data_IF_438122697583
#
_entry.id   IF_438122697583
#
_cell.length_a   1.000
_cell.length_b   1.000
_cell.length_c   1.000
_cell.angle_alpha   90.00
_cell.angle_beta   90.00
_cell.angle_gamma   90.00
#
_symmetry.space_group_name_H-M   'P 1'
#
loop_
_entity.id
_entity.type
_entity.pdbx_description
1 polymer ?
#
# COMPACT_ATOMS: atom_id res chain seq x y z
N UNK A 1 -2.71 13.91 8.28
CA UNK A 1 -3.17 12.96 7.17
C UNK A 1 -3.99 13.09 6.14
N UNK A 2 -3.36 12.54 4.88
CA UNK A 2 -3.90 12.79 3.68
C UNK A 2 -5.14 12.38 3.65
N UNK A 3 -6.64 12.31 2.66
CA UNK A 3 -7.28 11.80 2.54
C UNK A 3 -7.41 10.81 1.52
N UNK A 4 -6.32 10.01 0.68
CA UNK A 4 -5.76 9.23 0.22
C UNK A 4 -4.37 9.14 0.51
N UNK A 5 -4.11 7.85 0.38
CA UNK A 5 -2.48 7.37 0.06
C UNK A 5 -2.69 6.01 -1.22
N UNK A 6 -1.55 6.42 -1.63
CA UNK A 6 -0.59 5.44 -2.51
C UNK A 6 0.37 4.75 -1.83
N UNK A 7 0.10 3.68 -2.47
CA UNK A 7 1.19 2.27 -1.86
C UNK A 7 1.46 1.53 -2.87
N UNK A 8 2.54 0.81 -2.49
CA UNK A 8 3.02 -0.18 -3.62
C UNK A 8 4.96 -0.35 -4.03
N UNK A 9 5.65 -0.51 -5.02
CA UNK A 9 6.83 -0.29 -5.25
C UNK A 9 7.04 0.98 -5.62
N UNK A 10 8.05 1.60 -4.52
CA UNK A 10 8.45 3.05 -5.20
C UNK A 10 8.85 2.83 -6.54
N UNK A 11 9.78 1.36 -7.10
CA UNK A 11 10.53 1.58 -8.31
C UNK A 11 9.96 0.14 -9.11
N UNK A 12 9.85 0.02 -10.55
CA UNK A 12 9.54 -1.39 -10.71
C UNK A 12 11.04 -1.57 -11.91
N UNK A 13 11.00 -3.16 -11.85
CA UNK A 13 12.00 -3.05 -13.36
C UNK A 13 12.06 -2.25 -14.75
N UNK A 14 10.67 -2.28 -14.84
CA UNK A 14 10.29 -1.04 -16.12
C UNK A 14 9.90 0.44 -15.71
N UNK A 15 10.19 0.65 -14.74
CA UNK A 15 9.15 2.06 -14.11
C UNK A 15 9.85 2.39 -12.36
N UNK A 16 10.86 3.26 -13.14
CA UNK A 16 12.21 3.82 -11.66
C UNK A 16 10.93 5.21 -11.09
N UNK A 17 10.07 5.37 -11.47
CA UNK A 17 9.35 6.07 -10.90
C UNK A 17 7.45 5.61 -10.22
N UNK A 18 7.39 4.23 -10.44
CA UNK A 18 6.27 3.56 -10.41
C UNK A 18 5.30 3.90 -9.33
N UNK A 19 5.86 4.25 -8.04
CA UNK A 19 4.91 4.65 -6.89
C UNK A 19 4.51 6.29 -7.23
N UNK A 20 5.20 6.99 -7.75
CA UNK A 20 5.07 8.55 -8.27
C UNK A 20 3.81 8.46 -9.18
N UNK A 21 4.18 7.89 -10.28
CA UNK A 21 2.98 7.84 -11.45
C UNK A 21 2.08 7.55 -11.12
N UNK A 22 2.02 6.35 -9.92
CA UNK A 22 0.37 6.17 -9.67
C UNK A 22 -0.25 7.07 -8.54
N UNK A 23 0.70 7.24 -7.85
CA UNK A 23 0.15 8.25 -6.92
C UNK A 23 -0.79 9.92 -7.82
N UNK A 24 0.22 9.95 -8.41
CA UNK A 24 -0.42 11.22 -9.76
C UNK A 24 -1.75 10.85 -10.44
N UNK A 25 -1.91 9.36 -11.23
CA UNK A 25 -2.64 8.85 -11.46
C UNK A 25 -3.79 8.89 -10.67
N UNK A 26 -4.14 8.56 -9.59
CA UNK A 26 -5.25 8.64 -8.84
C UNK A 26 -5.22 9.79 -8.10
N UNK A 27 -4.63 10.86 -7.74
CA UNK A 27 -4.50 12.21 -6.75
C UNK A 27 -4.53 11.71 -5.67
N UNK A 28 -3.90 10.14 -5.04
CA UNK A 28 -3.53 10.16 -3.89
C UNK A 28 -2.04 10.65 -3.05
N UNK A 29 -1.97 10.25 -1.78
CA UNK A 29 -0.05 11.02 -1.34
C UNK A 29 0.63 9.77 -1.35
N UNK A 30 1.53 9.69 -1.55
CA UNK A 30 2.52 8.81 -1.10
C UNK A 30 3.48 9.32 -0.18
N UNK A 31 4.65 7.93 0.30
CA UNK A 31 5.28 9.08 1.55
C UNK A 31 6.26 9.96 1.68
N UNK A 32 6.74 10.53 0.64
CA UNK A 32 7.41 11.65 -0.13
C UNK A 32 6.57 12.97 0.70
N UNK A 33 4.91 12.81 0.25
CA UNK A 33 3.93 13.81 0.72
C UNK A 33 3.54 13.87 2.13
N UNK A 34 4.03 12.79 3.13
CA UNK A 34 3.23 12.76 4.17
C UNK A 34 4.18 13.63 5.06
N UNK A 35 3.52 14.64 5.91
CA UNK A 35 3.85 15.55 6.84
C UNK A 35 4.98 15.16 8.04
N UNK A 36 4.75 13.80 8.14
CA UNK A 36 5.07 13.29 10.14
C UNK A 36 6.17 12.74 9.87
N UNK A 37 7.09 12.42 8.79
CA UNK A 37 8.58 12.10 8.70
C UNK A 37 8.66 10.92 9.62
N UNK A 38 7.53 10.05 9.60
CA UNK A 38 7.86 8.65 9.88
C UNK A 38 6.14 8.22 9.28
N UNK A 39 6.65 7.28 8.14
CA UNK A 39 5.82 6.89 6.95
C UNK A 39 5.26 5.91 7.87
N UNK A 40 5.93 5.24 8.19
CA UNK A 40 5.15 4.08 8.98
C UNK A 40 3.60 4.41 9.95
N UNK A 41 3.64 5.74 10.68
CA UNK A 41 2.43 6.00 11.68
C UNK A 41 1.44 6.29 10.54
N UNK A 42 1.68 7.02 9.22
CA UNK A 42 0.63 7.16 8.79
C UNK A 42 -0.32 6.40 7.87
N UNK A 43 0.43 4.82 7.56
CA UNK A 43 0.33 3.78 7.36
C UNK A 43 -0.77 2.74 8.32
N UNK A 44 -0.13 3.21 9.69
CA UNK A 44 -0.69 2.54 10.86
C UNK A 44 -2.03 3.07 11.45
N UNK A 45 -2.43 4.45 10.86
CA UNK A 45 -3.40 5.60 11.16
C UNK A 45 -4.34 5.38 9.72
N UNK A 46 -4.29 4.61 8.51
CA UNK A 46 -4.87 4.36 7.61
C UNK A 46 -5.27 2.82 7.86
N UNK A 47 -4.76 2.23 8.76
CA UNK A 47 -5.41 1.05 9.22
C UNK A 47 -6.10 1.05 10.42
N UNK A 48 -6.26 2.18 10.74
CA UNK A 48 -7.29 2.55 12.20
C UNK A 48 -8.54 2.25 11.36
N UNK A 49 -9.51 1.25 12.05
CA UNK A 49 -10.80 1.12 11.43
C UNK A 49 -11.97 2.10 11.65
N UNK A 50 -11.12 3.03 12.59
CA UNK A 50 -12.01 4.67 12.33
C UNK A 50 -11.64 5.63 12.07
N UNK A 51 -10.58 5.24 11.18
CA UNK A 51 -9.74 5.62 9.80
C UNK A 51 -11.00 6.79 8.93
N UNK A 52 -11.08 7.66 8.00
CA UNK A 52 -11.72 7.38 6.47
C UNK A 52 -10.90 7.56 5.29
N UNK A 53 -9.48 7.41 5.54
CA UNK A 53 -8.82 7.25 4.92
C UNK A 53 -8.79 6.47 3.72
N UNK A 54 -8.67 6.67 2.11
CA UNK A 54 -8.67 5.69 1.19
C UNK A 54 -7.37 5.43 0.75
N UNK A 55 -7.11 3.67 0.57
CA UNK A 55 -6.00 3.33 0.28
C UNK A 55 -5.76 2.79 -1.05
N UNK A 56 -5.09 3.09 -2.10
CA UNK A 56 -4.74 2.96 -3.24
C UNK A 56 -3.68 1.92 -3.15
N UNK A 57 -3.32 0.81 -3.79
CA UNK A 57 -2.40 0.10 -3.45
C UNK A 57 -1.79 -0.40 -5.17
N UNK A 58 -0.97 -0.24 -5.48
CA UNK A 58 -0.56 -0.91 -6.57
C UNK A 58 0.41 -1.93 -6.88
N UNK A 59 -0.31 -3.27 -7.56
CA UNK A 59 0.31 -4.59 -7.51
C UNK A 59 1.27 -4.49 -8.90
N UNK A 60 1.69 -3.32 -9.36
CA UNK A 60 2.70 -3.47 -10.59
C UNK A 60 4.41 -4.09 -9.82
N UNK A 61 4.54 -4.81 -10.87
CA UNK A 61 6.01 -5.21 -10.33
C UNK A 61 5.89 -6.42 -8.80
N UNK A 62 4.56 -7.06 -8.58
CA UNK A 62 4.58 -8.09 -7.34
C UNK A 62 3.38 -9.27 -8.27
N UNK A 63 4.47 -10.09 -8.53
CA UNK A 63 4.16 -11.48 -9.09
C UNK A 63 2.98 -12.35 -7.65
N UNK A 64 3.63 -12.40 -6.59
CA UNK A 64 2.51 -13.16 -5.71
C UNK A 64 2.49 -11.93 -4.55
N UNK A 65 1.32 -11.15 -4.69
CA UNK A 65 1.71 -10.19 -3.21
C UNK A 65 0.84 -11.05 -2.25
N UNK A 66 0.21 -12.41 -1.85
CA UNK A 66 -0.09 -12.99 -0.93
C UNK A 66 1.20 -14.17 -0.03
N UNK A 67 2.67 -14.32 -0.94
CA UNK A 67 3.62 -14.68 -0.44
C UNK A 67 4.23 -13.35 0.05
N UNK A 68 4.45 -12.49 -0.68
CA UNK A 68 4.96 -10.94 -0.03
C UNK A 68 4.58 -10.72 0.74
N UNK A 69 2.75 -10.28 1.66
CA UNK A 69 2.46 -10.20 2.26
C UNK A 69 2.93 -11.31 3.54
N UNK A 70 2.96 -12.30 3.56
CA UNK A 70 3.17 -13.69 4.29
C UNK A 70 4.93 -13.50 5.00
N UNK A 71 5.19 -12.77 4.18
CA UNK A 71 7.11 -13.02 4.36
C UNK A 71 7.58 -11.29 5.47
N UNK A 72 6.57 -10.83 5.94
CA UNK A 72 6.48 -9.75 6.96
C UNK A 72 5.05 -9.70 8.09
N UNK A 73 4.73 -10.79 8.02
CA UNK A 73 3.77 -11.10 8.49
C UNK A 73 4.19 -11.40 10.40
N UNK A 74 3.56 -10.17 10.79
CA UNK A 74 4.32 -10.12 12.77
C UNK A 74 5.51 -9.19 12.86
N UNK A 75 5.84 -8.61 11.65
CA UNK A 75 7.30 -7.82 11.55
C UNK A 75 6.48 -6.37 12.31
N UNK A 76 6.61 -5.69 13.29
CA UNK A 76 6.64 -4.65 13.76
C UNK A 76 7.35 -3.47 12.53
N UNK A 77 7.95 -3.26 12.12
CA UNK A 77 8.80 -1.89 11.40
C UNK A 77 9.88 -2.68 10.57
N UNK A 78 9.27 -2.36 8.82
CA UNK A 78 10.23 -2.97 8.40
C UNK A 78 11.81 -2.44 8.23
N UNK A 79 12.45 -3.14 7.65
CA UNK A 79 14.31 -2.87 6.80
C UNK A 79 13.85 -1.87 5.43
N UNK A 80 15.18 -1.53 5.22
CA UNK A 80 14.97 -0.71 3.87
C UNK A 80 15.10 -2.11 2.89
N UNK A 81 14.19 -1.79 1.98
CA UNK A 81 13.56 -2.40 1.02
C UNK A 81 12.48 -3.42 1.27
N UNK A 82 11.84 -4.03 2.16
CA UNK A 82 10.76 -4.35 3.05
C UNK A 82 9.57 -3.96 2.98
N UNK A 83 9.60 -2.36 2.51
CA UNK A 83 8.28 -1.11 2.93
C UNK A 83 7.07 -1.90 2.22
N UNK A 84 6.87 -2.14 0.84
CA UNK A 84 6.08 -2.61 0.07
C UNK A 84 5.54 -3.96 0.65
N UNK A 85 6.30 -4.90 0.82
CA UNK A 85 6.04 -6.52 1.98
C UNK A 85 5.85 -6.08 2.93
N UNK A 86 5.45 -5.16 4.08
CA UNK A 86 5.18 -4.63 5.66
C UNK A 86 4.02 -4.37 4.85
N UNK A 87 3.71 -3.35 4.00
CA UNK A 87 2.58 -2.20 3.64
C UNK A 87 1.45 -3.40 3.38
N UNK A 88 1.61 -4.46 2.37
CA UNK A 88 0.92 -5.68 2.17
C UNK A 88 0.14 -6.77 3.61
N UNK A 89 1.32 -6.66 4.22
CA UNK A 89 1.01 -7.40 5.46
C UNK A 89 0.12 -6.99 6.64
N UNK A 90 0.58 -5.50 6.56
CA UNK A 90 -0.15 -4.49 7.70
C UNK A 90 -1.38 -4.37 6.92
N UNK A 91 -1.93 -4.65 5.48
CA UNK A 91 -3.31 -4.26 4.98
C UNK A 91 -3.76 -5.94 4.75
N UNK A 92 -3.51 -7.16 4.90
CA UNK A 92 -4.17 -8.37 5.12
C UNK A 92 -4.36 -8.76 6.26
N UNK A 93 -3.35 -8.13 7.25
CA UNK A 93 -3.77 -8.37 8.88
C UNK A 93 -4.87 -7.24 9.47
N UNK A 94 -5.68 -6.45 8.51
CA UNK A 94 -6.51 -5.26 8.88
C UNK A 94 -7.76 -5.96 8.94
N UNK A 95 -8.55 -5.49 9.87
CA UNK A 95 -9.92 -5.69 10.06
C UNK A 95 -10.83 -5.31 8.68
N UNK A 96 -11.85 -5.88 8.11
CA UNK A 96 -12.87 -6.37 7.06
C UNK A 96 -13.25 -4.38 6.23
N UNK A 97 -13.12 -3.82 7.31
CA UNK A 97 -13.61 -2.54 7.35
C UNK A 97 -12.59 -1.85 7.10
N UNK A 98 -11.36 -1.96 6.93
CA UNK A 98 -9.78 -1.53 6.60
C UNK A 98 -9.72 -1.58 5.08
N UNK A 99 -10.09 -3.20 5.12
CA UNK A 99 -9.71 -4.20 3.65
C UNK A 99 -10.46 -3.47 2.63
N UNK A 100 -12.06 -3.04 3.09
CA UNK A 100 -13.02 -2.88 2.12
C UNK A 100 -12.31 -0.79 1.71
N UNK A 101 -12.07 -0.50 2.47
CA UNK A 101 -11.32 1.28 1.97
C UNK A 101 -10.25 0.93 0.79
N UNK A 102 -9.31 -0.57 0.45
CA UNK A 102 -8.78 -0.58 -0.35
C UNK A 102 -9.00 -0.86 -1.59
N UNK A 103 -8.45 -0.09 -2.37
CA UNK A 103 -8.58 -0.09 -3.71
C UNK A 103 -7.25 -0.71 -4.55
N UNK A 104 -7.37 -1.78 -5.06
CA UNK A 104 -6.30 -2.79 -6.12
C UNK A 104 -5.79 -2.08 -7.55
N UNK A 105 -4.80 -1.98 -7.68
CA UNK A 105 -4.47 -1.75 -9.35
C UNK A 105 -3.47 -2.74 -9.61
N UNK A 106 -3.49 -3.93 -11.28
CA UNK A 106 -2.95 -4.33 -11.46
C UNK A 106 -2.03 -3.42 -12.61
N UNK A 107 -0.50 -3.67 -12.81
CA UNK A 107 0.24 -3.38 -13.87
C UNK A 107 -0.13 -2.29 -14.58
N UNK A 108 -1.62 -2.26 -15.33
CA UNK A 108 -2.13 -1.71 -16.83
C UNK A 108 -2.39 -0.44 -15.69
N UNK A 109 -2.76 -0.71 -14.58
CA UNK A 109 -3.62 0.83 -13.73
C UNK A 109 -5.63 0.13 -13.61
N UNK A 110 -5.55 -1.49 -14.15
CA UNK A 110 -6.85 -0.84 -13.71
C UNK A 110 -7.35 -1.67 -12.26
N UNK A 111 -8.49 -1.11 -11.69
CA UNK A 111 -9.17 -2.06 -10.68
C UNK A 111 -9.39 -3.49 -10.69
N UNK A 112 -8.47 -4.08 -10.07
CA UNK A 112 -8.47 -5.32 -9.45
C UNK A 112 -9.07 -6.06 -8.68
N UNK A 113 -9.77 -7.06 -8.12
CA UNK A 113 -10.37 -7.58 -7.02
C UNK A 113 -8.87 -7.90 -5.78
N UNK A 114 -9.23 -8.27 -4.69
CA UNK A 114 -8.38 -8.35 -3.68
C UNK A 114 -7.95 -9.11 -3.24
N UNK A 115 -6.65 -9.19 -3.21
CA UNK A 115 -5.08 -10.48 -3.58
C UNK A 115 -5.78 -11.28 -2.31
N UNK A 116 -6.36 -10.88 -1.35
CA UNK A 116 -6.29 -11.68 0.28
C UNK A 116 -7.54 -12.19 0.26
N UNK A 117 -8.52 -12.13 -0.83
CA UNK A 117 -9.90 -12.71 -0.67
C UNK A 117 -10.84 -11.87 -0.15
N UNK A 118 -12.34 -11.60 -0.34
CA UNK A 118 -13.10 -11.76 0.77
C UNK A 118 -13.92 -12.26 1.06
#
# INVERSE_FOLDING_TARGET
>A
MPPSIALGFAETADNPFALADFADRTGAKMYRDWSDGNWTSTLKEANDPKSTVQIHFNLEGIDDPVGLARSMDGVASPSGGDYTAWELSQIKNAPASVQARVTWYDEYGDVVSSPFGG
#
